data_IF_188816976491
#
_entry.id   IF_188816976491
#
_cell.length_a   1.000
_cell.length_b   1.000
_cell.length_c   1.000
_cell.angle_alpha   90.00
_cell.angle_beta   90.00
_cell.angle_gamma   90.00
#
_symmetry.space_group_name_H-M   'P 1'
#
loop_
_entity.id
_entity.type
_entity.pdbx_description
1 polymer ?
#
# COMPACT_ATOMS: atom_id res chain seq x y z
N UNK A 1 -23.09 33.82 5.85
CA UNK A 1 -21.98 33.25 6.94
C UNK A 1 -20.92 32.78 5.47
N UNK A 2 -20.19 33.49 5.26
CA UNK A 2 -19.03 33.63 4.59
C UNK A 2 -18.40 31.87 4.50
N UNK A 3 -18.47 31.32 3.55
CA UNK A 3 -18.23 30.03 3.24
C UNK A 3 -16.27 29.84 3.50
N UNK A 4 -15.98 29.01 4.49
CA UNK A 4 -14.84 29.42 5.01
C UNK A 4 -13.87 29.04 3.95
N UNK A 5 -13.00 30.34 3.76
CA UNK A 5 -12.22 30.52 2.36
C UNK A 5 -11.11 29.34 2.39
N UNK A 6 -10.58 29.00 1.13
CA UNK A 6 -9.70 27.90 1.12
C UNK A 6 -8.55 28.35 1.95
N UNK A 7 -7.84 27.31 2.80
CA UNK A 7 -6.44 27.76 3.67
C UNK A 7 -5.59 28.24 2.43
N UNK A 8 -4.96 29.53 3.19
CA UNK A 8 -3.68 30.07 2.43
C UNK A 8 -2.38 28.60 2.11
N UNK A 9 -2.26 28.65 0.73
CA UNK A 9 -0.89 27.57 0.87
C UNK A 9 0.48 28.29 1.53
N UNK A 10 0.81 27.23 2.32
CA UNK A 10 1.93 27.40 2.83
C UNK A 10 2.91 26.73 2.09
N UNK A 11 4.15 27.78 1.73
CA UNK A 11 5.02 27.44 1.22
C UNK A 11 6.16 26.03 0.63
N UNK A 12 6.70 25.82 2.35
CA UNK A 12 7.03 25.05 2.86
C UNK A 12 6.78 23.37 2.83
N UNK A 13 5.34 23.52 3.41
CA UNK A 13 4.33 22.52 3.06
C UNK A 13 4.34 21.95 1.94
N UNK A 14 4.01 22.75 0.59
CA UNK A 14 3.76 22.54 -0.80
C UNK A 14 5.40 21.75 -1.12
N UNK A 15 6.34 22.34 -1.07
CA UNK A 15 7.73 21.93 -1.33
C UNK A 15 7.90 20.37 -0.65
N UNK A 16 7.52 20.27 0.40
CA UNK A 16 7.64 18.83 1.45
C UNK A 16 6.68 17.86 0.53
N UNK A 17 5.70 18.44 -0.11
CA UNK A 17 4.47 17.16 0.02
C UNK A 17 4.50 16.91 -1.86
N UNK A 18 5.29 18.20 -2.37
CA UNK A 18 5.03 17.94 -4.01
C UNK A 18 6.38 17.04 -4.86
N UNK A 19 6.01 15.34 -4.58
CA UNK A 19 7.06 14.73 -4.78
C UNK A 19 7.28 14.34 -6.56
N UNK A 20 7.20 15.30 -7.25
CA UNK A 20 7.12 15.43 -8.62
C UNK A 20 7.87 16.40 -8.27
N UNK A 21 7.78 17.79 -7.72
CA UNK A 21 9.18 18.83 -7.93
C UNK A 21 10.15 17.82 -7.36
N UNK A 22 10.03 17.06 -6.11
CA UNK A 22 11.43 16.29 -5.69
C UNK A 22 12.05 15.61 -6.70
N UNK A 23 11.60 15.10 -7.56
CA UNK A 23 11.65 14.06 -8.86
C UNK A 23 11.24 14.49 -10.20
N UNK A 24 12.56 15.24 -10.79
CA UNK A 24 12.13 16.05 -11.99
C UNK A 24 12.09 14.54 -12.94
N UNK A 25 12.22 13.44 -12.82
CA UNK A 25 12.53 12.15 -14.08
C UNK A 25 11.25 11.32 -13.54
N UNK A 26 10.20 12.05 -12.86
CA UNK A 26 9.02 11.37 -12.82
C UNK A 26 8.16 10.48 -13.99
N UNK A 27 8.40 11.57 -15.23
CA UNK A 27 7.57 11.16 -16.20
C UNK A 27 8.12 9.70 -17.14
N UNK A 28 9.10 9.78 -16.81
CA UNK A 28 9.88 8.81 -17.50
C UNK A 28 9.77 7.37 -16.52
N UNK A 29 9.73 7.65 -15.23
CA UNK A 29 9.31 6.69 -14.41
C UNK A 29 8.28 6.03 -14.31
N UNK A 30 7.33 6.66 -14.79
CA UNK A 30 5.53 6.41 -14.86
C UNK A 30 5.56 5.49 -16.37
N UNK A 31 6.27 6.03 -17.27
CA UNK A 31 6.00 5.33 -18.33
C UNK A 31 7.03 3.92 -18.50
N UNK A 32 7.90 3.78 -17.67
CA UNK A 32 8.52 2.91 -17.62
C UNK A 32 7.40 1.66 -16.30
N UNK A 33 6.84 2.25 -15.61
CA UNK A 33 6.13 1.64 -15.02
C UNK A 33 4.87 0.89 -15.73
N UNK A 34 4.32 1.88 -16.62
CA UNK A 34 3.24 1.74 -17.59
C UNK A 34 3.97 0.36 -18.73
N UNK A 35 5.21 0.43 -18.97
CA UNK A 35 5.19 -0.53 -20.14
C UNK A 35 5.50 -1.35 -19.61
N UNK A 36 6.62 -1.51 -18.46
CA UNK A 36 6.59 -3.09 -17.89
C UNK A 36 5.31 -3.59 -17.52
N UNK A 37 4.40 -2.65 -16.69
CA UNK A 37 3.24 -3.32 -16.50
C UNK A 37 2.09 -4.18 -17.76
N UNK A 38 2.54 -3.13 -18.85
CA UNK A 38 1.59 -3.31 -20.12
C UNK A 38 2.23 -5.56 -20.28
N UNK A 39 3.85 -5.03 -20.26
CA UNK A 39 4.48 -6.47 -20.65
C UNK A 39 4.38 -7.57 -19.97
N UNK A 40 3.58 -7.45 -18.80
CA UNK A 40 3.41 -8.54 -17.41
C UNK A 40 2.29 -9.11 -18.18
N UNK A 41 1.27 -7.75 -17.95
CA UNK A 41 -0.24 -8.31 -18.63
C UNK A 41 -0.41 -8.99 -20.05
N UNK A 42 0.28 -8.81 -20.93
CA UNK A 42 0.06 -9.81 -22.07
C UNK A 42 0.83 -11.13 -22.16
N UNK A 43 2.12 -10.75 -21.30
CA UNK A 43 2.51 -12.26 -20.85
C UNK A 43 2.05 -13.01 -19.99
N UNK A 44 1.25 -12.55 -19.07
CA UNK A 44 -0.20 -13.18 -18.27
C UNK A 44 -0.97 -13.80 -18.87
N UNK A 45 -1.85 -13.26 -19.84
CA UNK A 45 -2.56 -13.78 -21.18
C UNK A 45 -3.78 -14.36 -20.20
N UNK A 46 -4.12 -15.22 -20.12
CA UNK A 46 -5.74 -15.47 -19.95
C UNK A 46 -5.82 -16.09 -18.30
N UNK A 47 -4.42 -16.51 -17.55
CA UNK A 47 -3.59 -15.86 -16.46
C UNK A 47 -4.19 -15.22 -15.50
N UNK A 48 -4.30 -14.58 -16.22
CA UNK A 48 -4.37 -12.82 -15.21
C UNK A 48 -6.52 -12.32 -15.30
N UNK A 49 -6.51 -12.53 -14.20
CA UNK A 49 -8.28 -12.36 -13.88
C UNK A 49 -8.23 -11.15 -14.15
N UNK A 50 -8.38 -9.84 -15.34
CA UNK A 50 -9.19 -8.35 -15.49
C UNK A 50 -10.60 -7.65 -15.07
N UNK A 51 -9.90 -6.82 -14.66
CA UNK A 51 -11.20 -5.78 -13.93
C UNK A 51 -12.61 -6.33 -13.34
N UNK A 52 -11.97 -7.22 -12.63
CA UNK A 52 -12.97 -7.91 -11.83
C UNK A 52 -13.91 -6.53 -10.69
N UNK A 53 -14.76 -7.24 -10.61
CA UNK A 53 -15.56 -6.06 -9.85
C UNK A 53 -15.89 -6.44 -8.58
N UNK A 54 -15.58 -5.10 -7.70
CA UNK A 54 -16.29 -5.58 -6.02
C UNK A 54 -16.98 -4.12 -5.63
N UNK A 55 -17.42 -4.03 -6.87
CA UNK A 55 -18.54 -3.13 -6.45
C UNK A 55 -18.96 -2.45 -7.61
N UNK A 56 -19.68 -0.72 -7.33
CA UNK A 56 -20.37 -0.05 -8.29
C UNK A 56 -19.42 1.26 -8.74
N UNK A 57 -19.86 1.65 -10.35
CA UNK A 57 -18.89 2.59 -11.12
C UNK A 57 -17.69 1.91 -11.98
N UNK A 58 -17.21 2.94 -12.41
CA UNK A 58 -15.97 2.23 -13.29
C UNK A 58 -14.40 1.71 -12.42
N UNK A 59 -14.52 2.79 -11.43
CA UNK A 59 -13.26 2.45 -10.53
C UNK A 59 -13.54 1.46 -9.78
N UNK A 60 -14.36 1.01 -9.86
CA UNK A 60 -14.24 -0.40 -8.57
C UNK A 60 -14.13 -1.47 -9.15
N UNK A 61 -13.12 -1.65 -9.43
CA UNK A 61 -12.22 -2.72 -10.18
C UNK A 61 -10.90 -2.93 -9.70
N UNK A 62 -10.57 -4.58 -10.22
CA UNK A 62 -9.33 -5.19 -9.43
C UNK A 62 -8.35 -5.82 -10.64
N UNK A 63 -7.21 -6.28 -10.17
CA UNK A 63 -6.65 -7.46 -11.39
C UNK A 63 -5.99 -8.42 -10.42
N UNK A 64 -6.30 -9.42 -10.67
CA UNK A 64 -5.78 -11.10 -9.94
C UNK A 64 -4.73 -11.50 -10.49
N UNK A 65 -3.92 -11.37 -10.59
CA UNK A 65 -2.38 -12.41 -10.49
C UNK A 65 -2.47 -13.75 -10.13
N UNK A 66 -1.77 -15.08 -10.89
CA UNK A 66 -1.12 -16.05 -9.25
C UNK A 66 -2.62 -16.89 -9.02
N UNK A 67 -4.35 -16.50 -8.91
CA UNK A 67 -4.90 -16.94 -8.40
C UNK A 67 -5.91 -18.26 -9.29
N UNK A 68 -5.68 -19.33 -8.91
CA UNK A 68 -6.84 -20.32 -9.92
C UNK A 68 -7.35 -21.31 -9.31
N UNK A 69 -9.06 -21.46 -9.24
CA UNK A 69 -9.45 -23.02 -8.76
C UNK A 69 -8.59 -24.15 -9.18
N UNK A 70 -8.38 -25.37 -7.94
CA UNK A 70 -7.26 -26.41 -8.71
C UNK A 70 -6.44 -25.97 -8.18
N UNK A 71 -5.65 -24.61 -8.03
CA UNK A 71 -4.04 -24.67 -7.00
C UNK A 71 -4.32 -24.94 -5.78
N UNK A 72 -3.35 -25.29 -5.13
CA UNK A 72 -3.45 -25.10 -3.90
C UNK A 72 -3.70 -23.50 -3.20
N UNK A 73 -4.58 -23.12 -2.65
CA UNK A 73 -5.17 -21.81 -1.97
C UNK A 73 -3.62 -21.00 -1.97
N UNK A 74 -3.54 -19.85 -2.66
CA UNK A 74 -2.12 -19.23 -2.33
C UNK A 74 -2.11 -18.06 -1.05
N UNK A 75 -1.53 -17.68 -0.69
CA UNK A 75 -2.00 -16.21 0.24
C UNK A 75 -1.80 -14.85 -0.71
N UNK A 76 -2.41 -14.01 -0.36
CA UNK A 76 -2.46 -12.82 -1.18
C UNK A 76 -2.20 -11.21 -0.62
N UNK A 77 -1.37 -10.74 -1.62
CA UNK A 77 -0.79 -9.87 -1.56
C UNK A 77 -1.87 -8.31 -2.31
N UNK A 78 -2.71 -7.83 -1.48
CA UNK A 78 -3.22 -6.79 -1.92
C UNK A 78 -2.62 -5.30 -2.32
N UNK A 79 -2.52 -5.07 -3.39
CA UNK A 79 -1.67 -3.87 -3.60
C UNK A 79 -2.18 -2.60 -3.75
N UNK A 80 -1.87 -1.61 -3.23
CA UNK A 80 -3.16 0.04 -3.45
C UNK A 80 -1.92 1.35 -4.26
N UNK A 81 -2.34 1.74 -5.38
CA UNK A 81 -1.65 2.02 -5.73
C UNK A 81 -1.62 3.92 -5.49
N UNK A 82 -0.36 4.64 -5.59
CA UNK A 82 -0.56 6.20 -4.54
C UNK A 82 -1.16 7.13 -5.71
N UNK A 83 -0.60 7.94 -6.47
CA UNK A 83 -1.38 9.23 -6.90
C UNK A 83 -2.45 10.20 -6.27
N UNK A 84 -1.89 10.29 -4.65
CA UNK A 84 -2.46 11.62 -3.62
C UNK A 84 -4.33 10.95 -4.12
N UNK A 85 -4.95 9.94 -3.78
CA UNK A 85 -6.27 9.91 -4.35
C UNK A 85 -6.72 10.30 -5.48
N UNK A 86 -6.41 11.10 -6.36
CA UNK A 86 -6.53 12.08 -7.25
C UNK A 86 -5.84 11.19 -8.81
N UNK A 87 -5.41 10.83 -8.75
CA UNK A 87 -4.69 10.01 -10.12
C UNK A 87 -4.12 8.28 -9.84
N UNK A 88 -3.44 8.32 -10.99
CA UNK A 88 -2.71 6.99 -11.24
C UNK A 88 -4.29 5.39 -11.36
N UNK A 89 -3.63 4.23 -12.06
CA UNK A 89 -4.63 3.35 -12.34
C UNK A 89 -3.92 1.69 -12.25
N UNK A 90 -4.22 1.14 -11.42
CA UNK A 90 -4.09 -0.69 -11.19
C UNK A 90 -3.44 -0.74 -12.94
N UNK A 91 -3.45 -0.58 -14.07
CA UNK A 91 -2.86 -0.82 -15.28
C UNK A 91 -1.48 -0.42 -15.22
N UNK A 92 -0.66 0.26 -14.10
CA UNK A 92 0.64 0.69 -13.98
C UNK A 92 1.59 0.37 -12.62
N UNK A 93 0.60 -0.62 -12.29
CA UNK A 93 1.21 -1.38 -11.29
C UNK A 93 1.38 -3.06 -11.02
N UNK A 94 0.87 -3.58 -12.40
CA UNK A 94 1.40 -4.69 -12.75
C UNK A 94 2.56 -5.57 -12.90
N UNK A 95 3.45 -4.56 -12.98
CA UNK A 95 4.94 -5.40 -12.96
C UNK A 95 5.50 -5.45 -11.61
N UNK A 96 4.68 -5.55 -10.67
CA UNK A 96 4.74 -6.11 -8.91
C UNK A 96 4.40 -7.43 -8.77
N UNK A 97 3.58 -7.78 -10.14
CA UNK A 97 3.32 -9.23 -9.71
C UNK A 97 4.30 -10.80 -10.11
N UNK A 98 5.23 -10.32 -11.00
CA UNK A 98 5.67 -11.60 -11.14
C UNK A 98 6.33 -11.90 -10.43
N UNK A 99 7.49 -11.42 -9.92
CA UNK A 99 8.61 -12.18 -8.67
C UNK A 99 7.49 -12.70 -7.41
N UNK A 100 6.32 -12.40 -6.78
CA UNK A 100 5.50 -12.16 -5.70
C UNK A 100 5.08 -13.55 -6.15
N UNK A 101 4.31 -13.63 -7.71
CA UNK A 101 3.52 -14.90 -7.89
C UNK A 101 4.69 -16.20 -8.00
N UNK A 102 6.04 -16.04 -8.61
CA UNK A 102 7.72 -16.97 -8.40
C UNK A 102 7.28 -17.53 -6.77
N UNK A 103 7.28 -16.56 -6.06
CA UNK A 103 7.52 -17.11 -4.92
C UNK A 103 6.50 -17.66 -4.08
N UNK A 104 5.09 -17.76 -5.13
CA UNK A 104 4.12 -18.72 -4.66
C UNK A 104 2.74 -17.38 -4.45
N UNK A 105 2.54 -16.38 -3.80
CA UNK A 105 1.70 -15.35 -3.44
C UNK A 105 0.83 -15.56 -4.67
N UNK A 106 -0.45 -15.15 -4.66
CA UNK A 106 -1.61 -14.37 -5.30
C UNK A 106 -0.96 -12.70 -5.26
N UNK A 107 -1.72 -12.23 -6.51
CA UNK A 107 -1.13 -10.89 -6.47
C UNK A 107 -3.02 -10.25 -6.81
N UNK A 108 -3.51 -9.25 -6.04
CA UNK A 108 -4.45 -8.25 -6.30
C UNK A 108 -4.06 -6.92 -6.74
N UNK A 109 -4.30 -6.17 -7.25
CA UNK A 109 -4.02 -4.39 -7.76
C UNK A 109 -4.92 -3.81 -7.94
N UNK A 110 -5.26 -2.93 -7.26
CA UNK A 110 -6.75 -2.26 -6.95
C UNK A 110 -6.54 -0.96 -7.86
N UNK A 111 -8.02 -1.04 -7.93
CA UNK A 111 -8.77 0.61 -8.57
C UNK A 111 -9.20 1.07 -7.28
N UNK A 112 -9.52 2.05 -6.98
CA UNK A 112 -10.77 2.53 -6.63
C UNK A 112 -11.07 4.31 -7.04
N UNK A 113 -12.32 4.63 -6.70
CA UNK A 113 -12.80 6.13 -6.62
C UNK A 113 -11.56 6.82 -6.55
N UNK A 114 -11.35 8.46 -6.83
CA UNK A 114 -10.89 9.11 -6.92
C UNK A 114 -11.38 10.19 -6.41
N UNK A 115 -10.99 11.97 -5.64
CA UNK A 115 -10.91 13.12 -5.65
C UNK A 115 -10.85 14.02 -7.02
N UNK A 116 -12.02 14.57 -7.01
CA UNK A 116 -12.61 15.02 -6.02
C UNK A 116 -13.84 14.59 -6.46
N UNK A 117 -14.25 13.32 -7.57
CA UNK A 117 -15.57 12.43 -7.68
C UNK A 117 -15.85 11.61 -6.16
N UNK A 118 -14.81 11.60 -5.63
CA UNK A 118 -15.10 11.17 -4.27
C UNK A 118 -14.56 11.48 -3.23
N UNK A 119 -14.76 11.71 -2.06
CA UNK A 119 -14.10 12.28 -1.17
C UNK A 119 -13.14 10.35 -0.38
N UNK A 120 -12.52 11.16 0.53
CA UNK A 120 -11.57 10.14 1.24
C UNK A 120 -12.48 8.81 2.15
N UNK A 121 -13.14 9.28 3.02
CA UNK A 121 -14.15 8.18 3.54
C UNK A 121 -14.97 7.25 2.28
N UNK A 122 -15.63 7.74 1.03
CA UNK A 122 -16.38 6.90 0.16
C UNK A 122 -14.92 5.84 -0.64
N UNK A 123 -13.20 6.38 -0.78
CA UNK A 123 -12.28 5.76 -1.29
C UNK A 123 -12.14 4.71 0.11
N UNK A 124 -11.71 5.02 1.24
CA UNK A 124 -11.74 3.87 2.44
C UNK A 124 -12.57 3.00 2.62
N UNK A 125 -14.33 3.34 2.08
CA UNK A 125 -15.22 2.17 1.95
C UNK A 125 -14.67 1.47 0.44
N UNK A 126 -14.26 2.04 -0.26
CA UNK A 126 -14.23 1.25 -1.91
C UNK A 126 -13.05 0.11 -1.42
N UNK A 127 -11.62 0.41 -0.69
CA UNK A 127 -10.63 -0.57 -0.30
C UNK A 127 -11.21 -1.35 0.43
N UNK A 128 -12.28 -1.02 1.30
CA UNK A 128 -12.89 -2.48 2.14
C UNK A 128 -13.88 -3.27 1.49
N UNK A 129 -14.60 -2.50 0.56
CA UNK A 129 -15.60 -3.44 -0.61
C UNK A 129 -14.25 -4.32 -1.10
N UNK A 130 -13.41 -4.06 -1.83
CA UNK A 130 -12.01 -4.95 -2.44
C UNK A 130 -11.69 -5.97 -1.61
N UNK A 131 -11.80 -5.70 -0.29
CA UNK A 131 -10.80 -6.62 0.47
C UNK A 131 -12.27 -7.78 0.57
N UNK A 132 -13.45 -7.39 1.79
CA UNK A 132 -14.35 -7.98 1.70
C UNK A 132 -14.54 -8.64 0.34
N UNK A 133 -14.83 -8.71 -0.88
CA UNK A 133 -15.20 -9.15 -2.06
C UNK A 133 -14.19 -10.55 -2.25
N UNK A 134 -13.02 -10.10 -2.18
CA UNK A 134 -11.59 -11.28 -2.24
C UNK A 134 -11.42 -12.15 -1.28
N UNK A 135 -12.16 -12.22 0.45
CA UNK A 135 -12.17 -12.95 1.28
C UNK A 135 -13.70 -13.76 0.73
N UNK A 136 -14.85 -13.17 0.63
CA UNK A 136 -15.96 -13.96 -0.03
C UNK A 136 -15.59 -15.16 -1.29
N UNK A 137 -14.83 -14.38 -1.97
CA UNK A 137 -14.57 -15.01 -3.61
C UNK A 137 -13.05 -15.67 -3.21
N UNK A 138 -12.86 -16.16 -2.00
CA UNK A 138 -11.71 -16.90 -2.48
C UNK A 138 -11.01 -18.07 -2.59
N UNK A 139 -12.52 -18.56 -2.53
CA UNK A 139 -12.22 -20.13 -2.74
C UNK A 139 -12.41 -20.16 -4.69
N UNK A 140 -13.24 -19.56 -5.17
CA UNK A 140 -13.27 -19.81 -6.38
C UNK A 140 -12.37 -18.70 -7.19
N UNK A 141 -11.53 -17.71 -6.40
CA UNK A 141 -10.48 -16.95 -6.96
C UNK A 141 -8.99 -17.98 -6.44
N UNK A 142 -9.19 -19.30 -5.66
CA UNK A 142 -7.89 -20.11 -5.31
C UNK A 142 -7.11 -19.26 -4.32
N UNK A 143 -7.80 -18.32 -3.61
CA UNK A 143 -6.98 -17.63 -2.89
C UNK A 143 -6.97 -17.96 -1.38
N UNK A 144 -6.44 -18.24 -0.40
CA UNK A 144 -6.14 -18.23 1.19
C UNK A 144 -6.67 -17.40 2.10
N UNK A 145 -8.25 -17.24 2.13
CA UNK A 145 -8.85 -16.35 2.86
C UNK A 145 -8.10 -15.75 4.61
N UNK A 146 -7.40 -16.86 5.11
CA UNK A 146 -6.44 -16.40 6.37
C UNK A 146 -5.31 -16.13 6.12
N UNK A 147 -5.03 -15.84 5.16
CA UNK A 147 -3.56 -14.96 5.03
C UNK A 147 -3.42 -13.79 3.63
N UNK A 148 -4.27 -12.84 4.35
CA UNK A 148 -4.25 -11.46 3.51
C UNK A 148 -3.48 -10.45 4.00
N UNK A 149 -2.43 -10.20 3.52
CA UNK A 149 -1.32 -9.09 3.61
C UNK A 149 -1.82 -7.30 2.58
N UNK A 150 -2.04 -6.25 2.76
CA UNK A 150 -1.76 -5.55 2.14
C UNK A 150 -0.49 -4.37 2.34
N UNK A 151 -0.69 -4.06 1.06
CA UNK A 151 0.93 -3.37 0.63
C UNK A 151 0.02 -2.15 -0.06
N UNK A 152 0.77 -1.08 -0.01
CA UNK A 152 0.62 0.21 -0.93
C UNK A 152 1.42 1.46 -1.03
N UNK A 153 1.76 1.88 -2.06
CA UNK A 153 2.47 2.73 -1.83
C UNK A 153 2.04 4.38 -2.20
N UNK A 154 2.67 5.76 -1.27
CA UNK A 154 2.15 7.06 -0.87
C UNK A 154 0.59 6.79 -0.78
N UNK A 155 -0.06 7.38 -1.34
CA UNK A 155 -1.67 7.20 -0.80
C UNK A 155 -2.13 6.18 -1.07
N UNK A 156 -1.77 5.10 -1.24
CA UNK A 156 -1.81 3.71 -1.13
C UNK A 156 -1.60 3.21 -0.15
N UNK A 157 -0.51 3.61 0.90
CA UNK A 157 0.13 3.41 2.13
C UNK A 157 -0.63 4.19 3.25
N UNK A 158 -1.56 4.78 3.09
CA UNK A 158 -2.53 6.22 4.08
C UNK A 158 -3.75 4.53 4.12
N UNK A 159 -4.19 4.01 2.45
CA UNK A 159 -5.32 2.69 2.54
C UNK A 159 -4.77 1.96 3.19
N UNK A 160 -3.58 1.42 3.18
CA UNK A 160 -2.75 0.28 4.10
C UNK A 160 -3.18 0.57 5.46
N UNK A 161 -3.12 1.50 6.30
CA UNK A 161 -3.01 1.95 7.23
C UNK A 161 -4.49 1.91 7.52
N UNK A 162 -5.32 2.79 6.96
CA UNK A 162 -6.98 2.85 7.06
C UNK A 162 -7.74 1.02 6.80
N UNK A 163 -7.07 -0.11 6.25
CA UNK A 163 -7.97 -1.10 6.24
C UNK A 163 -6.97 -1.87 7.82
N UNK A 164 -5.81 -1.25 8.01
CA UNK A 164 -5.23 -2.32 9.18
C UNK A 164 -5.96 -1.41 10.56
N UNK A 165 -6.58 -0.41 10.27
CA UNK A 165 -7.67 -0.14 11.67
C UNK A 165 -9.10 -0.33 11.59
N UNK A 166 -9.00 -1.50 10.17
CA UNK A 166 -10.65 -1.79 10.13
C UNK A 166 -11.02 -2.63 11.12
N UNK A 167 -12.14 -2.86 11.89
CA UNK A 167 -12.74 -3.91 12.61
C UNK A 167 -13.43 -4.41 11.48
N UNK A 168 -13.31 -5.83 10.97
CA UNK A 168 -13.67 -6.36 9.58
C UNK A 168 -15.68 -6.81 9.88
N UNK A 169 -15.76 -7.35 11.69
CA UNK A 169 -16.91 -7.49 11.82
C UNK A 169 -18.05 -6.07 11.34
N UNK A 170 -17.36 -4.95 11.29
CA UNK A 170 -18.48 -3.86 11.03
C UNK A 170 -18.63 -3.36 9.71
N UNK A 171 -18.08 -4.22 9.27
CA UNK A 171 -18.10 -4.15 7.60
C UNK A 171 -19.14 -4.96 6.95
N UNK A 172 -18.64 -6.55 7.27
CA UNK A 172 -19.41 -7.27 7.34
C UNK A 172 -19.22 -8.66 8.39
N UNK A 173 -20.33 -8.86 9.23
CA UNK A 173 -20.35 -9.35 10.36
C UNK A 173 -19.90 -11.25 10.25
N UNK A 174 -19.69 -11.36 9.02
CA UNK A 174 -19.83 -12.98 8.78
C UNK A 174 -17.69 -12.70 8.66
N UNK A 175 -16.64 -11.81 8.74
CA UNK A 175 -15.51 -11.76 8.44
C UNK A 175 -14.92 -11.66 9.80
N UNK A 176 -13.79 -12.08 10.08
CA UNK A 176 -13.23 -12.42 11.36
C UNK A 176 -12.54 -10.87 11.38
N UNK A 177 -12.30 -10.78 12.60
CA UNK A 177 -11.75 -8.84 13.40
C UNK A 177 -10.62 -8.69 12.64
N UNK A 178 -9.37 -9.44 12.21
CA UNK A 178 -8.63 -9.73 11.56
C UNK A 178 -8.27 -9.88 10.20
N UNK A 179 -9.53 -9.62 9.36
CA UNK A 179 -9.61 -10.29 8.11
C UNK A 179 -7.97 -9.76 7.21
N UNK A 180 -7.79 -8.18 7.12
CA UNK A 180 -6.06 -8.06 6.98
C UNK A 180 -5.23 -8.64 7.97
N UNK A 181 -4.27 -9.81 7.81
CA UNK A 181 -3.19 -10.00 8.97
C UNK A 181 -1.98 -8.90 8.78
N UNK A 182 -1.86 -8.02 8.11
CA UNK A 182 -0.90 -7.22 7.97
C UNK A 182 -0.55 -6.16 6.64
N UNK A 183 0.78 -5.03 7.23
CA UNK A 183 0.08 -4.25 6.00
C UNK A 183 1.90 -3.80 5.79
N UNK A 184 1.96 -3.26 4.52
CA UNK A 184 3.63 -2.74 4.08
C UNK A 184 3.08 -1.38 3.41
N UNK A 185 3.18 -1.06 4.21
CA UNK A 185 3.04 0.74 3.69
C UNK A 185 4.55 1.32 3.37
N UNK A 186 4.56 2.29 2.27
CA UNK A 186 5.98 2.55 1.35
C UNK A 186 5.24 3.58 1.32
N UNK A 187 6.04 4.76 1.94
CA UNK A 187 5.97 6.34 1.94
C UNK A 187 4.68 7.10 2.57
N UNK A 188 3.83 6.47 3.10
CA UNK A 188 2.47 6.76 3.48
C UNK A 188 2.11 8.18 3.82
N UNK A 189 1.02 8.14 3.88
CA UNK A 189 0.47 9.50 4.67
C UNK A 189 -0.68 9.36 5.68
N UNK A 190 0.27 9.76 6.88
CA UNK A 190 -0.79 9.49 8.00
C UNK A 190 -1.16 10.37 8.44
N UNK A 191 -0.81 11.63 8.65
CA UNK A 191 -1.13 12.85 9.46
C UNK A 191 -1.63 13.54 8.10
N UNK A 192 -2.98 14.09 7.71
CA UNK A 192 -3.13 14.46 6.74
C UNK A 192 -3.42 15.84 6.53
N UNK A 193 -3.41 16.27 8.01
CA UNK A 193 -3.31 17.98 8.51
C UNK A 193 -2.52 18.84 8.05
N UNK A 194 -0.82 18.59 8.10
CA UNK A 194 -0.34 19.45 6.82
C UNK A 194 -0.78 19.51 5.35
N UNK A 195 -1.87 18.55 4.57
CA UNK A 195 -2.11 18.49 3.55
C UNK A 195 -3.29 19.74 3.00
N UNK A 196 -3.96 20.51 4.48
CA UNK A 196 -4.84 21.56 4.17
C UNK A 196 -4.45 22.51 3.72
N UNK A 197 -3.25 22.84 4.07
CA UNK A 197 -2.41 23.86 3.64
C UNK A 197 -1.77 23.79 2.21
N UNK A 198 -1.36 22.82 1.54
CA UNK A 198 -1.09 22.45 -0.28
C UNK A 198 -2.24 22.42 -1.13
N UNK A 199 -1.48 22.69 -2.43
CA UNK A 199 -2.36 22.39 -3.41
C UNK A 199 -2.69 21.25 -3.67
N UNK A 200 -1.86 20.30 -2.90
CA UNK A 200 -3.13 18.77 -2.83
C UNK A 200 -4.63 18.33 -2.51
N UNK A 201 -4.73 19.76 -1.82
CA UNK A 201 -6.10 19.82 -0.53
C UNK A 201 -7.11 20.64 -2.24
N UNK A 202 -7.11 21.03 -2.92
CA UNK A 202 -7.85 21.68 -3.69
C UNK A 202 -9.07 20.39 -4.50
N UNK A 203 -8.27 19.44 -4.54
CA UNK A 203 -9.21 18.38 -4.74
C UNK A 203 -9.93 17.60 -3.75
N UNK A 204 -9.18 17.70 -2.42
CA UNK A 204 -9.37 16.45 -1.21
C UNK A 204 -10.42 17.50 -0.58
N UNK A 205 -10.49 18.42 -0.58
CA UNK A 205 -11.55 19.20 0.11
C UNK A 205 -11.59 19.45 1.66
N UNK A 206 -10.54 19.10 2.36
CA UNK A 206 -10.03 18.73 3.73
C UNK A 206 -10.41 19.80 4.32
N UNK A 207 -11.16 20.45 5.92
CA UNK A 207 -10.42 21.31 6.66
C UNK A 207 -9.65 20.57 7.46
N UNK A 208 -9.27 21.44 8.35
CA UNK A 208 -8.49 20.69 9.99
C UNK A 208 -9.09 19.47 10.86
N UNK A 209 -10.22 19.83 10.78
CA UNK A 209 -11.20 18.32 11.73
C UNK A 209 -11.47 17.36 10.58
N UNK A 210 -11.60 16.93 9.30
CA UNK A 210 -11.64 16.17 7.89
C UNK A 210 -10.59 15.81 8.10
N UNK A 211 -9.32 16.21 7.84
CA UNK A 211 -7.90 15.94 7.93
C UNK A 211 -7.62 14.83 8.97
N UNK A 212 -7.91 15.27 10.39
CA UNK A 212 -7.47 14.80 11.81
C UNK A 212 -8.18 13.39 11.22
N UNK A 213 -9.46 13.44 11.15
CA UNK A 213 -10.81 12.81 11.21
C UNK A 213 -10.10 11.12 9.66
N UNK A 214 -9.38 11.82 8.84
CA UNK A 214 -9.09 10.59 7.82
C UNK A 214 -7.43 10.49 7.78
N UNK A 215 -7.11 10.93 9.12
CA UNK A 215 -5.60 10.37 9.22
C UNK A 215 -5.76 9.13 10.43
N UNK A 216 -5.16 7.92 9.64
CA UNK A 216 -5.30 6.79 10.40
C UNK A 216 -3.84 6.86 11.99
N UNK A 217 -2.70 7.97 11.60
CA UNK A 217 -2.15 8.86 13.60
C UNK A 217 -2.84 8.21 14.25
N UNK A 218 -4.32 9.30 13.91
CA UNK A 218 -5.47 9.18 15.56
C UNK A 218 -6.08 8.03 15.42
N UNK A 219 -6.21 6.41 14.80
CA UNK A 219 -7.10 5.50 14.71
C UNK A 219 -5.98 4.42 15.77
N UNK A 220 -6.66 3.61 15.94
CA UNK A 220 -6.27 2.42 16.46
C UNK A 220 -6.14 1.71 15.78
N UNK A 221 -5.27 0.65 15.45
CA UNK A 221 -4.93 -0.57 14.69
C UNK A 221 -6.02 -1.56 15.25
N UNK A 222 -6.40 -2.51 14.60
CA UNK A 222 -6.81 -4.14 15.46
C UNK A 222 -5.56 -4.65 16.30
N UNK A 223 -5.61 -5.19 17.19
CA UNK A 223 -4.82 -5.22 17.99
C UNK A 223 -4.10 -6.92 17.14
N UNK A 224 -2.68 -7.13 17.36
CA UNK A 224 -2.15 -8.19 16.84
C UNK A 224 -1.64 -8.57 15.44
N UNK A 225 -2.04 -7.38 15.12
CA UNK A 225 -1.36 -6.88 13.97
C UNK A 225 -0.26 -6.63 13.70
N UNK A 226 0.73 -6.40 12.42
CA UNK A 226 1.90 -6.35 11.93
C UNK A 226 1.98 -5.38 10.89
N UNK A 227 2.77 -4.18 11.17
CA UNK A 227 2.99 -2.97 9.66
C UNK A 227 4.52 -3.08 9.49
N UNK A 228 4.95 -3.12 8.27
CA UNK A 228 5.87 -2.55 7.87
C UNK A 228 5.64 -1.30 7.14
N UNK A 229 6.72 -0.21 7.81
CA UNK A 229 6.72 0.90 7.22
C UNK A 229 8.32 1.50 6.74
N UNK A 230 7.86 1.54 5.21
CA UNK A 230 9.22 1.56 4.56
C UNK A 230 9.37 3.01 3.90
N UNK A 231 10.43 3.86 3.73
CA UNK A 231 10.51 5.05 3.19
C UNK A 231 11.89 5.58 2.41
N UNK A 232 11.79 5.79 1.56
CA UNK A 232 12.81 6.16 0.66
C UNK A 232 14.05 6.92 1.32
N UNK A 233 15.45 6.56 1.62
CA UNK A 233 16.68 7.32 1.94
C UNK A 233 16.32 8.81 1.35
N UNK A 234 15.69 9.20 0.04
CA UNK A 234 16.57 10.94 -0.58
C UNK A 234 14.86 11.43 -0.29
N UNK A 235 13.87 10.39 0.41
CA UNK A 235 12.50 11.36 0.56
C UNK A 235 12.70 12.58 1.39
N UNK A 236 11.91 13.53 1.01
CA UNK A 236 11.69 14.68 2.32
C UNK A 236 11.56 14.02 3.92
N UNK A 237 12.03 14.92 4.62
CA UNK A 237 12.06 14.75 6.09
C UNK A 237 10.47 14.05 6.61
N UNK A 238 9.11 14.97 5.70
CA UNK A 238 8.02 15.09 6.05
C UNK A 238 7.77 13.81 6.01
N UNK A 239 8.01 12.64 5.10
CA UNK A 239 7.86 11.01 4.61
C UNK A 239 8.35 10.69 5.84
N UNK A 240 9.66 10.74 6.27
CA UNK A 240 10.35 10.21 7.50
C UNK A 240 9.32 10.15 8.92
N UNK A 241 9.37 11.53 8.72
CA UNK A 241 8.44 12.02 10.16
C UNK A 241 6.59 11.38 10.23
N UNK A 242 6.16 11.59 9.01
CA UNK A 242 4.49 10.79 8.81
C UNK A 242 4.65 8.99 9.37
N UNK A 243 5.61 8.62 8.99
CA UNK A 243 5.62 7.48 9.02
C UNK A 243 6.40 6.82 10.28
N UNK A 244 7.52 7.76 11.27
CA UNK A 244 7.90 7.29 12.37
C UNK A 244 6.97 7.43 13.36
N UNK A 245 5.89 8.97 12.78
CA UNK A 245 5.07 9.14 14.13
C UNK A 245 3.95 7.85 14.45
N UNK A 246 3.61 7.13 13.24
CA UNK A 246 2.84 5.96 12.71
C UNK A 246 3.59 5.27 13.80
N UNK A 247 4.41 4.99 13.26
CA UNK A 247 5.35 3.20 14.00
C UNK A 247 5.58 3.76 15.58
N UNK A 248 5.86 4.74 16.41
CA UNK A 248 5.80 5.22 17.56
C UNK A 248 4.78 4.81 18.28
N UNK A 249 3.47 5.40 17.41
CA UNK A 249 2.14 5.06 17.93
C UNK A 249 1.63 3.92 18.47
N UNK A 250 1.32 2.70 17.16
CA UNK A 250 0.83 1.63 16.72
C UNK A 250 1.88 0.98 17.69
N UNK A 251 3.08 0.94 17.46
CA UNK A 251 4.17 0.59 19.03
C UNK A 251 3.67 0.22 19.99
N UNK A 252 3.10 1.42 20.36
CA UNK A 252 2.55 1.73 22.08
C UNK A 252 1.29 1.15 22.13
N UNK A 253 0.73 0.89 20.78
CA UNK A 253 -0.71 0.18 21.04
C UNK A 253 -0.69 -1.24 20.84
N UNK A 254 0.26 -1.97 20.66
CA UNK A 254 1.02 -3.61 20.71
C UNK A 254 1.06 -4.06 18.96
N UNK A 255 0.59 -3.02 18.37
CA UNK A 255 1.37 -3.28 16.56
C UNK A 255 2.80 -3.43 16.67
N UNK A 256 3.18 -5.25 15.65
CA UNK A 256 4.74 -4.90 15.61
C UNK A 256 4.82 -4.39 14.28
N UNK A 257 5.71 -3.68 14.50
CA UNK A 257 5.95 -2.93 13.24
C UNK A 257 7.76 -3.33 12.89
N UNK A 258 7.64 -2.83 12.02
CA UNK A 258 9.18 -3.01 11.02
C UNK A 258 9.26 -1.59 10.44
N UNK A 259 10.57 -0.52 10.56
CA UNK A 259 11.13 0.19 10.38
C UNK A 259 12.05 0.07 9.23
N UNK A 260 12.14 0.33 8.14
CA UNK A 260 12.88 0.06 6.41
C UNK A 260 13.29 1.40 6.30
N UNK A 261 14.35 1.81 5.73
CA UNK A 261 14.88 2.87 5.24
C UNK A 261 15.80 2.56 4.15
N UNK A 262 15.10 2.59 2.82
CA UNK A 262 15.53 2.00 1.60
C UNK A 262 16.57 2.83 0.90
N UNK A 263 17.96 2.62 0.88
CA UNK A 263 19.08 2.67 0.59
C UNK A 263 18.67 3.39 -0.84
N UNK A 264 19.18 4.72 -1.24
CA UNK A 264 19.15 5.55 -2.74
C UNK A 264 17.67 6.02 -3.85
N UNK A 265 17.15 5.20 -2.37
CA UNK A 265 15.32 5.00 -3.32
C UNK A 265 14.90 6.41 -3.18
N UNK A 266 13.97 7.20 -3.93
CA UNK A 266 13.42 8.15 -3.82
C UNK A 266 11.60 7.89 -3.98
N UNK A 267 10.58 9.00 -3.33
CA UNK A 267 9.26 8.57 -3.73
C UNK A 267 9.01 7.63 -4.67
N UNK A 268 9.61 8.00 -5.65
CA UNK A 268 9.15 7.05 -7.04
C UNK A 268 10.21 5.77 -7.33
N UNK A 269 10.66 5.41 -6.41
CA UNK A 269 11.33 4.49 -6.55
C UNK A 269 11.15 3.30 -5.68
N UNK A 270 10.85 3.69 -4.77
CA UNK A 270 10.31 2.84 -3.26
C UNK A 270 9.52 1.33 -3.39
N UNK A 271 8.88 2.17 -4.42
CA UNK A 271 7.61 0.94 -4.84
C UNK A 271 8.32 -0.19 -5.78
N UNK A 272 9.55 -0.20 -6.57
CA UNK A 272 10.15 -1.32 -6.92
C UNK A 272 10.55 -2.11 -6.24
N UNK A 273 11.02 -1.77 -4.98
CA UNK A 273 12.07 -2.51 -4.01
C UNK A 273 10.51 -3.73 -3.22
N UNK A 274 9.19 -3.73 -3.73
CA UNK A 274 8.32 -5.12 -3.34
C UNK A 274 8.64 -5.87 -4.84
N UNK A 275 9.31 -5.87 -5.72
CA UNK A 275 9.33 -6.53 -6.44
C UNK A 275 10.75 -6.71 -6.96
N UNK A 276 11.73 -6.34 -6.23
CA UNK A 276 13.04 -6.65 -5.99
C UNK A 276 13.52 -7.32 -5.44
N UNK A 277 13.74 -8.66 -6.02
CA UNK A 277 14.01 -10.19 -5.12
C UNK A 277 15.61 -9.76 -3.95
N UNK A 278 16.59 -8.84 -4.33
CA UNK A 278 17.81 -8.30 -3.57
C UNK A 278 17.06 -7.06 -2.89
N UNK A 279 15.83 -6.65 -2.30
CA UNK A 279 15.08 -5.82 -1.59
C UNK A 279 15.39 -5.94 -0.18
N UNK A 280 15.19 -5.83 0.81
CA UNK A 280 14.83 -6.10 2.51
C UNK A 280 13.20 -6.42 2.57
N UNK A 281 12.96 -5.05 1.67
CA UNK A 281 11.34 -4.82 1.56
C UNK A 281 10.81 -6.89 1.02
N UNK A 282 11.54 -6.69 0.53
CA UNK A 282 10.27 -7.99 -0.46
C UNK A 282 11.10 -9.31 0.06
N UNK A 283 11.36 -9.64 1.02
CA UNK A 283 11.81 -10.85 1.69
C UNK A 283 11.11 -10.74 2.97
N UNK A 284 10.78 -8.96 3.57
CA UNK A 284 9.93 -8.69 4.84
C UNK A 284 8.47 -9.02 4.20
N UNK A 285 8.14 -8.60 2.66
CA UNK A 285 6.55 -9.04 2.64
C UNK A 285 6.51 -10.61 2.33
N UNK A 286 7.32 -11.36 1.92
CA UNK A 286 7.08 -12.89 1.98
C UNK A 286 6.78 -13.52 2.97
N UNK A 287 7.80 -12.55 4.14
CA UNK A 287 7.89 -13.29 5.37
C UNK A 287 6.01 -13.41 5.95
N UNK A 288 5.58 -11.68 5.80
CA UNK A 288 4.16 -11.49 6.18
C UNK A 288 3.32 -12.49 5.35
N UNK A 289 3.54 -12.94 4.40
CA UNK A 289 2.49 -13.89 2.96
C UNK A 289 2.79 -14.91 3.83
N UNK A 290 3.79 -15.68 4.97
CA UNK A 290 4.04 -16.94 5.35
C UNK A 290 4.75 -17.74 4.30
N UNK A 291 5.46 -17.12 3.05
CA UNK A 291 6.57 -17.30 1.80
C UNK A 291 8.06 -17.41 2.42
N UNK A 292 8.24 -16.78 3.31
CA UNK A 292 9.64 -16.44 3.63
C UNK A 292 10.30 -18.01 3.88
N UNK A 293 11.67 -17.91 3.23
CA UNK A 293 12.29 -19.24 3.57
C UNK A 293 12.56 -19.51 5.22
N UNK A 294 12.34 -20.34 5.80
CA UNK A 294 12.98 -20.61 7.18
C UNK A 294 14.72 -20.19 7.17
N UNK A 295 15.27 -19.78 7.47
CA UNK A 295 16.43 -19.28 8.07
C UNK A 295 16.58 -20.48 8.57
N UNK A 296 17.42 -21.70 7.61
CA UNK A 296 17.98 -22.41 8.65
C UNK A 296 19.60 -22.23 9.22
N UNK A 297 19.68 -23.02 10.27
CA UNK A 297 20.59 -22.02 10.87
C UNK A 297 22.22 -22.38 10.87
N UNK A 298 22.39 -22.88 9.55
CA UNK A 298 23.26 -22.75 8.72
C UNK A 298 24.01 -21.61 7.95
N UNK A 299 22.99 -20.88 7.70
CA UNK A 299 23.00 -18.86 7.19
C UNK A 299 23.91 -17.84 8.41
N UNK A 300 23.58 -18.36 9.48
CA UNK A 300 24.44 -17.71 10.76
C UNK A 300 25.92 -17.89 10.70
N UNK A 301 26.60 -18.75 10.04
CA UNK A 301 27.86 -18.84 10.35
C UNK A 301 28.64 -18.04 9.46
N UNK A 302 28.69 -17.40 8.23
CA UNK A 302 29.44 -16.97 6.97
C UNK A 302 29.57 -15.55 7.38
N UNK A 303 28.65 -14.77 8.72
CA UNK A 303 29.09 -13.42 8.39
C UNK A 303 29.87 -13.18 9.61
N UNK A 304 30.48 -14.30 10.16
CA UNK A 304 31.71 -13.70 11.13
C UNK A 304 32.88 -13.93 10.37
N UNK A 305 33.32 -13.49 9.20
CA UNK A 305 34.98 -13.41 8.96
C UNK A 305 34.89 -11.60 9.29
N UNK A 306 35.81 -11.69 10.47
CA UNK A 306 36.45 -10.30 10.70
C UNK A 306 37.50 -10.05 9.21
N UNK A 307 38.06 -9.36 9.67
CA UNK A 307 39.30 -8.36 8.64
C UNK A 307 40.59 -8.89 9.17
N UNK A 308 41.13 -9.95 8.32
CA UNK A 308 42.51 -10.08 8.60
C UNK A 308 43.04 -8.54 8.84
N UNK A 309 44.03 -8.73 9.87
CA UNK A 309 45.33 -7.13 9.85
C UNK A 309 46.12 -6.69 8.57
#
# INVERSE_FOLDING_TARGET
MTEPGTPAIDPALEAAYNCRAAVPDHPAIFARWAEHSAAVRTEAGESLRRDLRYGDGSRRTLDLFGGALGMLPRPLLIFLHGGYWQSMDKSSFSFLAPRLIEAGAAVAVVNYPLCPEASLPVIVAAVREAVQMLWHEATPLGLDRRRFIVAGHSAGGHLVAELMCTRWPDVDAAMPVDAVKGGVALSGLFDLRPLVRTSINEKLGLDGPAAERNSPLFRDPVPGGSLTLAVGELEHEAFHGQAARLAQRWAALGVNETWLTLPGRHHFSVVDALADPYAELFHDTLGRLGLGQRRTTRDLTDSRAAPKV
#
